data_IF_167237659376
#
_entry.id   IF_167237659376
#
_cell.length_a   1.000
_cell.length_b   1.000
_cell.length_c   1.000
_cell.angle_alpha   90.00
_cell.angle_beta   90.00
_cell.angle_gamma   90.00
#
_symmetry.space_group_name_H-M   'P 1'
#
loop_
_entity.id
_entity.type
_entity.pdbx_description
1 polymer ?
#
# COMPACT_ATOMS: atom_id res chain seq x y z
N UNK A 1 11.17 42.77 -9.23
CA UNK A 1 10.00 41.06 -9.15
C UNK A 1 9.39 41.11 -8.03
N UNK A 2 8.37 40.97 -8.49
CA UNK A 2 7.04 40.47 -7.19
C UNK A 2 7.37 39.27 -7.01
N UNK A 3 7.55 38.83 -5.42
CA UNK A 3 7.96 37.41 -4.73
C UNK A 3 7.33 36.74 -5.55
N UNK A 4 7.71 35.32 -5.99
CA UNK A 4 6.91 34.12 -6.54
C UNK A 4 6.30 33.36 -5.45
N UNK A 5 4.95 33.67 -5.41
CA UNK A 5 4.67 33.01 -4.46
C UNK A 5 5.25 31.14 -3.86
N UNK A 6 5.24 31.56 -2.87
CA UNK A 6 5.79 30.04 -2.77
C UNK A 6 4.92 28.93 -2.65
N UNK A 7 4.95 27.60 -3.21
CA UNK A 7 4.00 26.72 -3.31
C UNK A 7 3.63 26.15 -1.54
N UNK A 8 2.67 26.11 -2.15
CA UNK A 8 2.13 25.63 -0.31
C UNK A 8 2.92 23.86 -0.12
N UNK A 9 2.96 23.76 0.97
CA UNK A 9 3.33 22.55 1.40
C UNK A 9 2.19 21.75 1.25
N UNK A 10 3.31 20.55 0.94
CA UNK A 10 2.19 19.12 0.70
C UNK A 10 1.49 18.47 1.64
N UNK A 11 0.57 18.23 1.64
CA UNK A 11 -0.37 17.71 2.61
C UNK A 11 0.04 16.04 3.24
N UNK A 12 0.27 16.12 4.48
CA UNK A 12 0.90 14.85 5.05
C UNK A 12 0.01 14.65 6.37
N UNK A 13 0.23 13.65 6.98
CA UNK A 13 -0.63 13.07 8.06
C UNK A 13 0.02 13.30 9.43
N UNK A 14 0.99 14.40 9.79
CA UNK A 14 1.71 15.19 11.26
C UNK A 14 0.22 15.60 11.97
N UNK A 15 -0.35 16.24 11.22
CA UNK A 15 -1.65 17.21 12.23
C UNK A 15 -2.65 16.29 12.79
N UNK A 16 -2.78 16.23 13.59
CA UNK A 16 -4.14 15.41 14.28
C UNK A 16 -5.11 15.96 13.97
N UNK A 17 -6.06 14.83 13.49
CA UNK A 17 -8.09 15.63 13.52
C UNK A 17 -7.89 16.02 12.14
N UNK A 18 -7.10 16.47 11.07
CA UNK A 18 -7.09 16.47 9.72
C UNK A 18 -7.66 15.54 9.19
N UNK A 19 -7.86 15.31 7.89
CA UNK A 19 -8.36 14.43 7.03
C UNK A 19 -7.59 13.87 6.63
N UNK A 20 -6.22 14.04 6.53
CA UNK A 20 -5.20 13.10 5.66
C UNK A 20 -4.84 12.44 7.16
N UNK A 21 -4.38 13.13 8.47
CA UNK A 21 -4.71 12.12 9.80
C UNK A 21 -5.53 10.58 9.88
N UNK A 22 -6.44 10.99 9.73
CA UNK A 22 -7.57 10.27 10.34
C UNK A 22 -7.69 9.24 8.72
N UNK A 23 -7.51 9.50 7.56
CA UNK A 23 -7.12 8.68 6.23
C UNK A 23 -5.85 7.30 6.55
N UNK A 24 -4.76 8.47 6.93
CA UNK A 24 -3.66 7.09 7.50
C UNK A 24 -4.21 6.29 8.73
N UNK A 25 -4.55 6.66 9.78
CA UNK A 25 -5.24 6.58 10.93
C UNK A 25 -6.01 5.37 10.97
N UNK A 26 -7.08 5.67 9.89
CA UNK A 26 -8.37 4.75 10.41
C UNK A 26 -8.60 3.81 9.03
N UNK A 27 -8.22 4.67 7.62
CA UNK A 27 -9.20 4.39 6.16
C UNK A 27 -7.92 3.45 5.70
N UNK A 28 -6.82 3.85 6.27
CA UNK A 28 -6.25 2.61 4.74
C UNK A 28 -5.76 1.45 5.80
N UNK A 29 -5.46 1.31 7.52
CA UNK A 29 -6.12 -0.24 7.86
C UNK A 29 -7.19 -0.57 7.73
N UNK A 30 -8.02 0.04 7.78
CA UNK A 30 -9.63 -0.73 6.96
C UNK A 30 -9.20 -1.05 5.55
N UNK A 31 -8.53 -0.91 4.77
CA UNK A 31 -8.53 -0.82 3.01
C UNK A 31 -7.79 -2.58 3.52
N UNK A 32 -6.40 -2.40 3.91
CA UNK A 32 -5.74 -3.85 4.19
C UNK A 32 -6.16 -4.60 4.84
N UNK A 33 -7.44 -4.38 6.15
CA UNK A 33 -7.93 -5.59 6.66
C UNK A 33 -9.19 -6.13 5.63
N UNK A 34 -9.91 -4.96 5.05
CA UNK A 34 -10.67 -5.78 2.99
C UNK A 34 -10.17 -7.22 2.41
N UNK A 35 -8.76 -6.02 1.99
CA UNK A 35 -7.95 -6.54 1.10
C UNK A 35 -7.72 -8.29 1.56
N UNK A 36 -6.88 -8.24 3.04
CA UNK A 36 -7.00 -9.46 3.55
C UNK A 36 -7.99 -10.25 3.88
N UNK A 37 -8.72 -10.27 4.05
CA UNK A 37 -10.35 -10.15 4.37
C UNK A 37 -10.86 -11.35 3.26
N UNK A 38 -10.55 -10.63 2.08
CA UNK A 38 -11.00 -10.95 0.06
C UNK A 38 -9.83 -12.21 0.12
N UNK A 39 -8.58 -11.80 0.24
CA UNK A 39 -7.60 -12.86 0.23
C UNK A 39 -7.59 -14.67 0.85
N UNK A 40 -8.24 -13.92 2.02
CA UNK A 40 -8.49 -15.44 3.05
C UNK A 40 -9.46 -16.20 2.47
N UNK A 41 -10.90 -14.92 1.96
CA UNK A 41 -11.92 -16.50 1.83
C UNK A 41 -11.71 -16.74 0.36
N UNK A 42 -10.87 -16.41 -0.15
CA UNK A 42 -10.18 -17.05 -1.64
C UNK A 42 -9.28 -18.14 -1.70
N UNK A 43 -8.71 -18.45 -0.46
CA UNK A 43 -7.95 -19.41 0.17
C UNK A 43 -8.42 -20.72 -0.79
N UNK A 44 -9.64 -20.81 0.38
CA UNK A 44 -10.50 -22.72 -0.17
C UNK A 44 -10.31 -22.90 -1.70
N UNK A 45 -11.07 -21.89 -2.30
CA UNK A 45 -11.12 -22.06 -3.47
C UNK A 45 -9.51 -22.31 -4.67
N UNK A 46 -8.93 -21.46 -4.40
CA UNK A 46 -7.70 -21.07 -4.47
C UNK A 46 -7.02 -22.51 -4.45
N UNK A 47 -6.49 -22.88 -3.12
CA UNK A 47 -5.86 -24.18 -2.90
C UNK A 47 -6.95 -25.19 -4.04
N UNK A 48 -7.59 -25.19 -4.17
CA UNK A 48 -8.35 -26.32 -4.97
C UNK A 48 -7.56 -26.66 -6.57
N UNK A 49 -7.39 -25.21 -6.93
CA UNK A 49 -7.18 -25.00 -8.36
C UNK A 49 -5.12 -25.24 -8.73
N UNK A 50 -5.04 -24.86 -7.34
CA UNK A 50 -3.19 -24.69 -7.09
C UNK A 50 -2.90 -25.74 -5.36
N UNK A 51 -2.67 -26.32 -6.01
CA UNK A 51 -3.02 -27.71 -4.51
C UNK A 51 -1.38 -27.68 -3.72
N UNK A 52 -0.26 -26.79 -4.79
CA UNK A 52 1.14 -26.86 -4.51
C UNK A 52 1.60 -25.30 -4.02
N UNK A 53 1.20 -24.47 -4.78
CA UNK A 53 1.44 -23.35 -4.61
C UNK A 53 0.72 -22.58 -3.39
N UNK A 54 -0.85 -22.73 -3.28
CA UNK A 54 -1.75 -21.86 -3.54
C UNK A 54 -2.03 -21.61 -2.22
N UNK A 55 -1.84 -22.18 -0.96
CA UNK A 55 -1.94 -21.96 0.29
C UNK A 55 -0.50 -21.15 1.02
N UNK A 56 0.51 -21.47 -0.31
CA UNK A 56 1.53 -20.95 0.43
C UNK A 56 1.61 -19.36 0.06
N UNK A 57 1.32 -19.28 -1.12
CA UNK A 57 1.11 -17.89 -1.71
C UNK A 57 -0.11 -16.88 -0.62
N UNK A 58 -1.16 -17.45 -0.68
CA UNK A 58 -2.08 -17.05 0.23
C UNK A 58 -1.57 -16.21 1.48
N UNK A 59 -0.56 -17.28 2.16
CA UNK A 59 -0.08 -16.77 3.37
C UNK A 59 0.66 -15.78 3.57
N UNK A 60 1.84 -15.64 2.38
CA UNK A 60 2.61 -15.11 2.16
C UNK A 60 1.99 -13.43 1.73
N UNK A 61 1.07 -13.30 1.19
CA UNK A 61 0.49 -11.67 1.32
C UNK A 61 -0.18 -11.43 2.04
N UNK A 62 -0.92 -12.47 2.73
CA UNK A 62 -1.35 -11.80 4.14
C UNK A 62 -0.37 -11.55 4.87
N UNK A 63 0.47 -12.19 5.68
CA UNK A 63 1.82 -11.76 5.74
C UNK A 63 2.04 -10.05 5.65
N UNK A 64 2.75 -10.24 4.51
CA UNK A 64 3.12 -8.87 3.95
C UNK A 64 2.39 -7.38 4.20
N UNK A 65 1.21 -7.82 3.95
CA UNK A 65 0.01 -6.93 4.17
C UNK A 65 -0.39 -6.84 5.81
N UNK A 66 -0.35 -7.37 6.39
CA UNK A 66 -0.51 -7.55 8.08
C UNK A 66 1.12 -6.73 8.35
N UNK A 67 2.04 -7.28 7.76
CA UNK A 67 3.01 -6.56 8.35
C UNK A 67 3.23 -4.89 7.98
N UNK A 68 2.86 -4.66 6.82
CA UNK A 68 2.59 -3.27 6.10
C UNK A 68 1.74 -2.48 7.18
N UNK A 69 0.63 -3.04 7.51
CA UNK A 69 -0.49 -2.48 8.41
C UNK A 69 0.51 -1.95 9.59
N UNK A 70 0.91 -3.03 10.03
CA UNK A 70 2.01 -2.60 11.61
C UNK A 70 2.73 -1.64 11.48
N UNK A 71 3.47 -1.48 9.97
CA UNK A 71 4.64 -0.60 10.11
C UNK A 71 3.54 0.97 9.37
N UNK A 72 2.43 1.22 8.68
CA UNK A 72 1.43 2.17 8.59
C UNK A 72 1.44 2.54 10.66
N UNK A 73 0.85 1.32 11.22
CA UNK A 73 0.53 2.32 12.78
C UNK A 73 1.22 2.64 13.35
N UNK A 74 2.32 1.96 13.33
CA UNK A 74 3.97 2.90 13.98
C UNK A 74 4.64 3.57 13.47
N UNK A 75 4.16 4.21 12.31
CA UNK A 75 5.09 5.42 11.69
C UNK A 75 6.45 5.16 11.20
N UNK A 76 6.55 3.98 10.65
CA UNK A 76 7.82 3.28 10.24
C UNK A 76 8.21 4.14 8.67
N UNK A 77 9.24 3.95 8.67
CA UNK A 77 9.84 4.19 7.54
C UNK A 77 9.35 3.93 6.40
N UNK A 78 9.23 4.38 5.20
CA UNK A 78 9.01 3.24 4.08
C UNK A 78 9.84 3.03 3.30
N UNK A 79 9.86 1.44 2.76
CA UNK A 79 10.60 -0.02 2.51
C UNK A 79 10.48 1.00 1.14
N UNK A 80 11.73 0.21 0.48
CA UNK A 80 12.15 -0.18 -1.07
C UNK A 80 11.29 -1.36 -2.06
N UNK A 81 10.84 -1.55 -2.81
CA UNK A 81 10.56 -2.53 -4.00
C UNK A 81 11.07 -3.52 -4.19
N UNK A 82 10.81 -4.66 -3.75
CA UNK A 82 11.55 -5.92 -4.19
C UNK A 82 10.92 -6.52 -4.86
N UNK A 83 9.65 -6.36 -5.49
CA UNK A 83 9.15 -7.35 -6.46
C UNK A 83 9.77 -6.66 -7.91
N UNK A 84 8.86 -7.65 -9.01
CA UNK A 84 9.27 -8.02 -10.25
C UNK A 84 8.87 -7.19 -11.02
N UNK A 85 8.28 -6.13 -10.56
CA UNK A 85 7.55 -5.27 -11.44
C UNK A 85 8.44 -4.07 -12.47
N UNK A 86 7.78 -3.44 -13.55
CA UNK A 86 9.02 -2.83 -14.56
C UNK A 86 9.29 -1.15 -14.06
N UNK A 87 8.32 -1.04 -12.80
CA UNK A 87 7.98 0.63 -12.54
C UNK A 87 9.14 0.27 -11.04
N UNK A 88 9.58 -0.63 -10.29
CA UNK A 88 10.24 -1.02 -9.10
C UNK A 88 11.91 0.33 -9.21
N UNK A 89 12.72 0.73 -10.31
CA UNK A 89 13.32 1.51 -10.20
C UNK A 89 13.26 3.10 -10.35
N UNK A 90 12.28 3.60 -10.62
CA UNK A 90 11.48 4.58 -10.46
C UNK A 90 11.05 4.92 -9.14
N UNK A 91 10.15 4.08 -8.28
CA UNK A 91 9.55 4.36 -7.16
C UNK A 91 10.88 4.28 -6.43
N UNK A 92 11.96 3.11 -6.70
CA UNK A 92 12.89 3.60 -5.68
C UNK A 92 14.15 4.87 -5.81
N UNK A 93 14.28 4.84 -6.37
CA UNK A 93 14.98 6.44 -7.23
C UNK A 93 14.19 7.26 -6.46
N UNK A 94 13.06 7.27 -6.76
CA UNK A 94 12.00 8.54 -5.91
C UNK A 94 12.22 8.75 -4.44
N UNK A 95 12.03 7.71 -3.77
CA UNK A 95 12.71 7.19 -2.39
C UNK A 95 13.74 7.52 -2.22
N UNK A 96 14.72 6.97 -2.64
CA UNK A 96 16.06 7.43 -2.35
C UNK A 96 16.13 9.04 -2.67
N UNK A 97 15.76 9.68 -3.55
CA UNK A 97 15.48 11.13 -3.76
C UNK A 97 14.81 12.09 -2.50
N UNK A 98 13.91 11.40 -1.77
CA UNK A 98 12.95 12.04 -0.74
C UNK A 98 13.79 11.72 0.31
N UNK A 99 14.67 10.49 0.54
CA UNK A 99 15.15 10.58 1.53
C UNK A 99 16.89 11.30 1.53
N UNK A 100 17.19 11.93 0.45
CA UNK A 100 18.19 12.64 0.07
C UNK A 100 17.93 14.35 0.91
N UNK A 101 16.46 14.11 0.06
CA UNK A 101 15.97 15.45 0.57
C UNK A 101 15.62 15.90 1.95
N UNK A 102 15.14 14.93 2.86
CA UNK A 102 14.94 14.34 4.25
C UNK A 102 15.44 14.13 4.74
N UNK A 103 15.06 13.08 5.86
CA UNK A 103 15.94 11.73 6.66
C UNK A 103 15.60 10.48 6.16
N UNK A 104 15.88 9.78 6.45
CA UNK A 104 15.04 8.32 6.45
C UNK A 104 14.26 7.88 7.62
N UNK A 105 13.84 8.47 8.38
CA UNK A 105 12.50 8.78 9.58
C UNK A 105 11.81 9.83 9.25
N UNK A 106 11.87 10.24 8.22
CA UNK A 106 11.37 11.53 7.48
C UNK A 106 10.28 10.92 6.70
N UNK A 107 10.90 9.68 5.77
CA UNK A 107 10.42 9.01 5.20
C UNK A 107 9.29 7.98 5.02
N UNK A 108 8.27 8.77 6.22
CA UNK A 108 7.45 7.99 6.75
C UNK A 108 5.87 7.69 6.26
N UNK A 109 5.02 7.06 6.88
CA UNK A 109 3.48 7.06 6.70
C UNK A 109 2.70 8.48 6.80
N UNK A 110 3.40 8.85 7.91
CA UNK A 110 2.60 10.11 8.30
C UNK A 110 3.31 11.08 8.36
N UNK A 111 4.13 11.44 8.03
CA UNK A 111 5.64 12.63 7.32
C UNK A 111 5.86 13.10 5.95
N UNK A 112 5.54 11.50 5.48
CA UNK A 112 5.73 11.93 3.57
C UNK A 112 4.32 12.51 3.17
N UNK A 113 3.93 13.01 1.77
CA UNK A 113 3.28 13.81 1.18
C UNK A 113 2.24 12.83 0.72
N UNK A 114 1.38 12.91 1.53
CA UNK A 114 0.00 12.09 1.22
C UNK A 114 -0.31 11.49 0.49
N UNK A 115 -0.17 12.24 -0.93
CA UNK A 115 -0.50 11.35 -2.52
C UNK A 115 0.44 10.77 -2.47
N UNK A 116 1.29 10.46 -2.74
CA UNK A 116 2.98 10.00 -2.76
C UNK A 116 2.53 8.44 -2.32
N UNK A 117 2.37 9.02 -0.94
CA UNK A 117 2.18 7.76 0.09
C UNK A 117 0.59 6.66 -0.48
N UNK A 118 -0.12 7.46 -0.26
CA UNK A 118 -1.55 6.85 -1.14
C UNK A 118 -0.59 5.76 -2.02
N UNK A 119 -0.69 6.29 -3.03
CA UNK A 119 0.08 5.65 -4.44
C UNK A 119 1.06 4.31 -3.90
N UNK A 120 2.26 5.00 -2.95
CA UNK A 120 2.63 3.69 -2.30
C UNK A 120 2.19 2.82 -1.40
N UNK A 121 0.47 3.01 -0.90
CA UNK A 121 0.14 1.40 -0.38
C UNK A 121 -0.48 1.06 -1.39
N UNK A 122 -0.60 1.17 -2.29
CA UNK A 122 -1.84 0.38 -3.31
C UNK A 122 -0.32 -0.19 -4.39
N UNK A 123 0.50 0.54 -4.29
CA UNK A 123 1.60 -0.09 -5.41
C UNK A 123 2.12 -1.43 -4.48
N UNK A 124 2.69 -1.07 -3.18
CA UNK A 124 2.74 -2.33 -2.32
C UNK A 124 1.47 -3.37 -2.28
N UNK A 125 0.49 -2.70 -2.38
CA UNK A 125 -0.62 -4.41 -2.28
C UNK A 125 -0.35 -5.02 -3.55
N UNK A 126 -0.24 -4.11 -4.81
CA UNK A 126 0.35 -5.20 -5.62
C UNK A 126 1.18 -5.48 -5.92
N UNK A 127 2.67 -5.05 -5.53
CA UNK A 127 3.64 -5.69 -5.20
C UNK A 127 3.80 -7.16 -4.41
N UNK A 128 3.06 -7.40 -3.60
CA UNK A 128 3.15 -8.19 -2.83
C UNK A 128 2.16 -9.58 -3.29
N UNK A 129 1.29 -9.22 -4.13
CA UNK A 129 0.22 -10.46 -4.39
C UNK A 129 1.32 -10.71 -6.27
N UNK A 130 2.04 -10.01 -6.82
CA UNK A 130 3.21 -9.83 -8.03
C UNK A 130 3.97 -11.15 -7.79
N UNK A 131 4.58 -10.46 -6.46
CA UNK A 131 5.71 -11.92 -5.59
C UNK A 131 5.73 -13.09 -5.75
N UNK A 132 4.15 -13.24 -5.13
CA UNK A 132 3.83 -14.94 -5.19
C UNK A 132 3.55 -15.81 -7.12
N UNK A 133 3.94 -17.03 -6.69
CA UNK A 133 3.22 -17.76 -7.95
C UNK A 133 2.14 -17.74 -8.69
N UNK A 134 1.36 -17.54 -8.17
CA UNK A 134 -0.25 -17.99 -8.56
C UNK A 134 -1.26 -16.90 -8.44
N UNK A 135 -0.87 -16.06 -7.52
CA UNK A 135 -2.31 -15.01 -7.45
C UNK A 135 -1.65 -13.85 -8.33
N UNK A 136 -0.71 -13.68 -9.14
CA UNK A 136 -0.26 -12.59 -10.22
C UNK A 136 -1.41 -11.97 -10.56
N UNK A 137 -2.52 -12.57 -10.93
CA UNK A 137 -3.54 -11.86 -11.65
C UNK A 137 -4.79 -11.66 -10.64
N UNK A 138 -4.48 -12.21 -9.51
CA UNK A 138 -5.34 -11.51 -8.41
C UNK A 138 -5.79 -9.99 -8.66
N UNK A 139 -7.22 -9.74 -8.56
CA UNK A 139 -7.71 -8.47 -7.76
C UNK A 139 -8.49 -8.19 -6.69
N UNK A 140 -7.71 -8.17 -5.30
CA UNK A 140 -8.79 -8.32 -4.46
C UNK A 140 -9.66 -7.15 -4.12
N UNK A 141 -9.83 -6.04 -5.08
CA UNK A 141 -10.90 -4.68 -5.54
C UNK A 141 -12.08 -5.07 -5.91
N UNK A 142 -12.05 -6.27 -6.94
CA UNK A 142 -12.99 -6.52 -7.96
C UNK A 142 -14.50 -7.12 -7.06
N UNK A 143 -14.43 -7.41 -6.17
CA UNK A 143 -15.84 -7.91 -5.42
C UNK A 143 -16.46 -6.40 -4.80
N UNK A 144 -15.45 -5.64 -4.48
CA UNK A 144 -16.05 -4.13 -4.14
C UNK A 144 -16.38 -3.43 -5.25
N UNK A 145 -16.01 -3.77 -6.51
CA UNK A 145 -16.20 -3.06 -7.59
C UNK A 145 -17.51 -3.32 -8.31
N UNK A 146 -17.57 -4.60 -8.45
CA UNK A 146 -19.00 -5.38 -9.02
C UNK A 146 -20.33 -4.78 -8.09
N UNK A 147 -19.75 -4.69 -6.35
CA UNK A 147 -20.91 -4.46 -6.01
C UNK A 147 -21.37 -3.29 -5.95
N UNK A 148 -20.22 -2.21 -5.98
CA UNK A 148 -20.66 -0.59 -6.49
C UNK A 148 -21.28 -0.60 -7.30
N UNK A 149 -21.15 -1.57 -8.62
CA UNK A 149 -22.23 -1.21 -9.42
C UNK A 149 -23.57 -2.06 -9.36
N UNK A 150 -23.78 -3.21 -9.23
CA UNK A 150 -25.03 -3.24 -9.11
C UNK A 150 -26.18 -3.14 -8.05
N UNK A 151 -25.39 -2.44 -6.59
CA UNK A 151 -26.03 -1.60 -5.58
C UNK A 151 -25.82 -0.14 -5.59
N UNK A 152 -25.46 0.61 -6.45
CA UNK A 152 -25.23 1.78 -7.26
C UNK A 152 -26.76 2.47 -8.17
#
# INVERSE_FOLDING_TARGET
MPPVPSLAPALNGIKEGTFVYKTIKDRWPTILTKVIDQVHRYRHTHIAVHPKDGDRDIKAVIGELAEMRYHMATDKPLRNFDDDLDDVSIWNEQLEFLRKMKTEAEVSWYRTDWLFVECYLYRRIVGALRKTTTLKQFDPFAAQKHNAYVDG
#
